data_IF_626640492779
#
_entry.id   IF_626640492779
#
_cell.length_a   1.000
_cell.length_b   1.000
_cell.length_c   1.000
_cell.angle_alpha   90.00
_cell.angle_beta   90.00
_cell.angle_gamma   90.00
#
_symmetry.space_group_name_H-M   'P 1'
#
loop_
_entity.id
_entity.type
_entity.pdbx_description
1 polymer ?
#
# COMPACT_ATOMS: atom_id res chain seq x y z
N UNK A 1 -13.49 28.19 -6.00
CA UNK A 1 -13.44 25.90 -6.59
C UNK A 1 -12.24 26.00 -7.46
N UNK A 2 -10.78 26.14 -6.99
CA UNK A 2 -10.10 25.92 -8.37
C UNK A 2 -9.77 24.48 -8.41
N UNK A 3 -10.44 24.65 -10.00
CA UNK A 3 -10.25 23.57 -11.05
C UNK A 3 -9.09 22.77 -11.02
N UNK A 4 -7.96 21.94 -9.89
CA UNK A 4 -7.03 21.50 -10.45
C UNK A 4 -7.07 20.65 -11.86
N UNK A 5 -6.42 21.32 -12.69
CA UNK A 5 -6.01 20.53 -13.69
C UNK A 5 -5.37 19.11 -13.61
N UNK A 6 -5.49 17.60 -13.69
CA UNK A 6 -4.55 16.21 -13.66
C UNK A 6 -3.99 17.30 -14.67
N UNK A 7 -2.49 16.56 -14.39
CA UNK A 7 -1.58 16.11 -15.09
C UNK A 7 -1.74 15.91 -16.50
N UNK A 8 -1.07 15.86 -17.24
CA UNK A 8 -0.80 15.13 -18.57
C UNK A 8 -0.95 14.08 -19.02
N UNK A 9 -0.68 12.90 -18.14
CA UNK A 9 -0.70 11.98 -18.07
C UNK A 9 -2.12 11.33 -17.07
N UNK A 10 -2.99 12.19 -16.36
CA UNK A 10 -4.10 12.15 -15.67
C UNK A 10 -5.19 12.18 -16.50
N UNK A 11 -6.48 11.14 -16.01
CA UNK A 11 -7.80 11.28 -16.34
C UNK A 11 -8.43 10.77 -15.68
N UNK A 12 -10.08 11.34 -15.19
CA UNK A 12 -11.19 11.13 -14.79
C UNK A 12 -11.63 10.10 -15.35
N UNK A 13 -12.19 8.75 -14.67
CA UNK A 13 -12.50 7.52 -15.30
C UNK A 13 -14.42 7.44 -14.38
N UNK A 14 -14.83 7.85 -15.16
CA UNK A 14 -16.26 7.12 -14.65
C UNK A 14 -16.46 6.12 -14.01
N UNK A 15 -16.46 5.51 -13.17
CA UNK A 15 -17.28 3.84 -12.61
C UNK A 15 -18.78 3.65 -12.63
N UNK A 16 -19.45 4.55 -12.80
CA UNK A 16 -20.73 4.72 -12.94
C UNK A 16 -21.44 5.25 -11.77
N UNK A 17 -20.63 5.62 -10.67
CA UNK A 17 -21.65 5.99 -9.56
C UNK A 17 -20.91 7.69 -9.35
N UNK A 18 -19.06 7.74 -9.46
CA UNK A 18 -18.38 9.08 -9.21
C UNK A 18 -17.07 8.29 -10.56
N UNK A 19 -16.23 9.48 -10.32
CA UNK A 19 -14.98 9.30 -10.89
C UNK A 19 -14.09 8.88 -10.08
N UNK A 20 -12.77 8.25 -10.70
CA UNK A 20 -11.60 7.78 -9.90
C UNK A 20 -10.26 8.98 -10.85
N UNK A 21 -9.73 9.30 -10.27
CA UNK A 21 -8.54 10.10 -10.76
C UNK A 21 -7.34 8.72 -11.23
N UNK A 22 -7.07 8.65 -12.32
CA UNK A 22 -5.81 7.31 -12.67
C UNK A 22 -5.22 7.87 -14.02
N UNK A 23 -3.91 7.73 -13.36
CA UNK A 23 -2.84 8.47 -14.29
C UNK A 23 -1.81 7.17 -14.81
N UNK A 24 -0.91 7.35 -15.79
CA UNK A 24 -0.56 6.69 -17.24
C UNK A 24 0.79 6.94 -17.17
N UNK A 25 1.97 5.94 -16.76
CA UNK A 25 2.90 5.76 -16.61
C UNK A 25 3.29 4.99 -17.91
N UNK A 26 4.93 5.16 -18.47
CA UNK A 26 5.29 4.06 -19.63
C UNK A 26 4.95 4.03 -20.70
N UNK A 27 5.25 3.06 -21.66
CA UNK A 27 4.22 3.15 -22.55
C UNK A 27 3.77 1.67 -22.83
N UNK A 28 2.84 1.53 -23.77
CA UNK A 28 1.99 0.23 -24.38
C UNK A 28 3.24 -0.63 -24.21
N UNK A 29 2.30 -1.79 -23.72
CA UNK A 29 3.25 -3.05 -23.61
C UNK A 29 2.82 -3.37 -25.17
N UNK A 30 4.11 -4.09 -25.75
CA UNK A 30 4.21 -4.44 -27.05
C UNK A 30 3.20 -5.98 -27.51
N UNK A 31 2.64 -6.41 -26.86
CA UNK A 31 1.80 -7.22 -26.43
C UNK A 31 0.53 -7.58 -25.64
N UNK A 32 -0.21 -8.06 -25.77
CA UNK A 32 -1.66 -8.29 -25.23
C UNK A 32 -1.51 -8.89 -24.31
N UNK A 33 0.50 -10.09 -24.62
CA UNK A 33 0.25 -11.01 -23.32
C UNK A 33 1.54 -10.53 -21.99
N UNK A 34 1.73 -9.28 -22.62
CA UNK A 34 2.84 -8.61 -21.55
C UNK A 34 2.48 -7.61 -20.37
N UNK A 35 2.32 -8.03 -18.95
CA UNK A 35 1.64 -7.80 -18.27
C UNK A 35 1.75 -6.17 -17.94
N UNK A 36 1.27 -5.23 -17.54
CA UNK A 36 0.99 -4.00 -17.09
C UNK A 36 1.11 -3.85 -15.46
N UNK A 37 1.32 -3.19 -14.63
CA UNK A 37 1.61 -2.51 -12.97
C UNK A 37 0.55 -1.96 -12.97
N UNK A 38 -0.03 -2.26 -11.78
CA UNK A 38 -1.01 -1.48 -11.23
C UNK A 38 -0.59 -1.40 -9.40
N UNK A 39 -0.36 0.38 -9.09
CA UNK A 39 0.14 -0.05 -7.50
C UNK A 39 -1.73 0.54 -6.68
N UNK A 40 -1.32 0.02 -5.64
CA UNK A 40 -2.86 0.20 -4.78
C UNK A 40 -2.05 0.95 -3.88
N UNK A 41 -2.55 1.69 -2.64
CA UNK A 41 -1.92 2.88 -1.94
C UNK A 41 -2.71 1.97 -0.72
N UNK A 42 -2.22 2.34 0.59
CA UNK A 42 -2.57 1.74 1.68
C UNK A 42 -3.34 3.01 2.32
N UNK A 43 -4.06 2.32 3.67
CA UNK A 43 -4.93 3.85 4.23
C UNK A 43 -4.26 4.81 4.45
N UNK A 44 -4.76 6.35 4.13
CA UNK A 44 -4.47 7.39 4.23
C UNK A 44 -3.38 7.66 3.17
N UNK A 45 -2.97 7.08 2.40
CA UNK A 45 -2.59 6.96 1.28
C UNK A 45 -2.95 7.17 -0.47
N UNK A 46 -2.66 7.66 -1.16
CA UNK A 46 -2.75 8.18 -2.58
C UNK A 46 -1.84 7.95 -3.24
N UNK A 47 -2.20 8.03 -5.45
CA UNK A 47 -1.22 7.96 -5.95
C UNK A 47 -0.04 8.43 -5.92
N UNK A 48 0.42 9.79 -4.96
CA UNK A 48 1.60 10.80 -4.94
C UNK A 48 2.60 9.82 -4.25
N UNK A 49 2.09 8.97 -3.19
CA UNK A 49 3.29 7.99 -2.81
C UNK A 49 4.24 7.31 -3.21
N UNK A 50 3.62 6.98 -5.01
CA UNK A 50 4.22 5.93 -5.54
C UNK A 50 5.15 6.74 -6.70
N UNK A 51 5.18 7.73 -6.58
CA UNK A 51 6.07 8.43 -7.63
C UNK A 51 7.25 8.52 -7.71
N UNK A 52 8.15 7.74 -6.81
CA UNK A 52 9.95 7.90 -6.77
C UNK A 52 9.64 6.51 -7.12
N UNK A 53 8.80 5.22 -7.14
CA UNK A 53 9.10 4.03 -7.63
C UNK A 53 8.59 4.40 -9.32
N UNK A 54 7.65 4.87 -9.69
CA UNK A 54 7.12 4.78 -11.15
C UNK A 54 8.39 5.39 -11.35
N UNK A 55 8.92 6.51 -11.14
CA UNK A 55 10.22 7.24 -11.74
C UNK A 55 11.57 5.89 -12.05
N UNK A 56 11.53 5.35 -11.47
CA UNK A 56 12.84 4.54 -11.43
C UNK A 56 12.12 3.35 -12.34
N UNK A 57 11.12 2.76 -12.34
CA UNK A 57 10.39 1.93 -13.25
C UNK A 57 10.71 2.22 -14.47
N UNK A 58 10.35 3.42 -14.76
CA UNK A 58 11.03 4.13 -16.47
C UNK A 58 10.26 3.89 -16.73
N UNK A 59 10.18 4.51 -18.26
CA UNK A 59 9.19 4.33 -19.42
C UNK A 59 9.24 3.30 -20.44
N UNK A 60 10.01 2.29 -20.13
CA UNK A 60 9.55 0.65 -20.98
C UNK A 60 8.62 0.23 -20.33
N UNK A 61 8.29 0.13 -18.64
CA UNK A 61 7.16 -0.84 -18.39
C UNK A 61 5.53 -0.20 -18.88
N UNK A 62 4.61 0.03 -18.82
CA UNK A 62 3.09 0.43 -18.58
C UNK A 62 2.77 0.38 -16.90
N UNK A 63 2.69 1.35 -16.12
CA UNK A 63 1.96 1.19 -14.63
C UNK A 63 0.86 2.16 -14.73
N UNK A 64 0.44 1.78 -13.66
CA UNK A 64 -0.94 2.86 -13.24
C UNK A 64 -0.79 3.03 -11.73
N UNK A 65 -0.39 4.46 -11.68
CA UNK A 65 -1.15 4.49 -9.85
C UNK A 65 -2.85 5.39 -9.61
N UNK A 66 -3.78 5.68 -8.97
CA UNK A 66 -4.88 5.94 -9.01
C UNK A 66 -4.88 6.42 -7.70
N UNK A 67 -6.18 7.53 -7.45
CA UNK A 67 -6.28 7.76 -6.43
C UNK A 67 -7.76 7.32 -6.17
N UNK A 68 -7.56 6.64 -4.64
CA UNK A 68 -9.13 6.01 -4.07
C UNK A 68 -9.83 6.92 -3.66
N UNK A 69 -11.24 6.78 -4.22
CA UNK A 69 -12.39 7.76 -3.40
C UNK A 69 -12.04 8.70 -2.69
N UNK A 70 -12.57 9.49 -2.90
CA UNK A 70 -11.84 10.83 -1.78
C UNK A 70 -11.02 11.39 -1.78
N UNK A 71 -9.93 10.87 -1.76
CA UNK A 71 -8.32 11.07 -2.04
C UNK A 71 -8.26 12.07 -3.51
N UNK A 72 -7.33 13.04 -3.26
CA UNK A 72 -6.61 13.59 -4.40
C UNK A 72 -7.69 14.75 -5.15
N UNK A 73 -7.40 13.70 -6.39
CA UNK A 73 -8.20 14.12 -7.89
C UNK A 73 -9.61 13.56 -7.70
N UNK A 74 -9.60 12.16 -7.22
CA UNK A 74 -10.91 11.53 -7.00
C UNK A 74 -11.93 11.73 -6.73
N UNK A 75 -13.61 11.89 -6.79
CA UNK A 75 -14.60 12.26 -6.81
C UNK A 75 -14.86 11.69 -5.31
N UNK A 76 -15.55 11.63 -4.22
CA UNK A 76 -16.27 10.75 -3.67
C UNK A 76 -17.13 9.51 -3.44
N UNK A 77 -16.76 8.63 -3.37
CA UNK A 77 -17.62 7.68 -3.04
C UNK A 77 -18.88 7.72 -2.54
N UNK A 78 -20.67 7.44 -2.67
CA UNK A 78 -21.27 7.18 -2.16
C UNK A 78 -21.71 6.25 -1.34
N UNK A 79 -20.66 5.48 -1.50
CA UNK A 79 -19.91 3.96 -0.61
C UNK A 79 -19.33 4.51 0.69
N UNK A 80 -19.54 3.58 1.83
CA UNK A 80 -18.31 3.28 3.02
C UNK A 80 -17.20 3.53 2.09
N UNK A 81 -16.05 3.54 2.78
CA UNK A 81 -14.70 3.13 1.96
C UNK A 81 -14.21 1.93 2.89
N UNK A 82 -15.36 0.86 2.94
CA UNK A 82 -14.98 -0.50 3.39
C UNK A 82 -13.71 -1.32 1.90
N UNK A 83 -12.77 -2.18 3.08
CA UNK A 83 -11.99 -2.87 2.03
C UNK A 83 -13.04 -3.57 0.44
N UNK A 84 -14.02 -4.03 0.71
CA UNK A 84 -15.18 -5.11 -0.02
C UNK A 84 -15.00 -3.79 -1.34
N UNK A 85 -16.09 -2.52 -0.52
CA UNK A 85 -16.22 -1.36 -1.69
C UNK A 85 -14.84 -0.91 -2.36
N UNK A 86 -13.96 -0.47 -1.47
CA UNK A 86 -12.54 -0.32 -2.40
C UNK A 86 -12.36 -1.00 -3.65
N UNK A 87 -12.18 -2.87 -3.42
CA UNK A 87 -11.90 -3.70 -4.26
C UNK A 87 -12.90 -4.03 -5.31
N UNK A 88 -14.28 -3.46 -5.11
CA UNK A 88 -15.41 -3.17 -6.12
C UNK A 88 -14.94 -2.17 -7.00
N UNK A 89 -14.76 -1.11 -6.21
CA UNK A 89 -14.09 0.40 -7.29
C UNK A 89 -13.67 0.13 -8.00
N UNK A 90 -12.13 -0.34 -7.28
CA UNK A 90 -10.71 -0.98 -8.39
C UNK A 90 -11.32 -1.80 -9.36
N UNK A 91 -11.78 -2.32 -9.51
CA UNK A 91 -12.82 -3.78 -10.55
C UNK A 91 -13.69 -2.82 -11.31
N UNK A 92 -13.91 -1.82 -11.12
CA UNK A 92 -14.71 -1.13 -12.00
C UNK A 92 -13.89 -0.27 -12.79
N UNK A 93 -12.88 0.46 -12.07
CA UNK A 93 -11.64 0.88 -12.91
C UNK A 93 -11.27 0.21 -13.74
N UNK A 94 -10.75 -0.36 -13.38
CA UNK A 94 -10.17 -1.64 -13.97
C UNK A 94 -10.75 -1.94 -15.23
N UNK A 95 -12.44 -2.40 -15.36
CA UNK A 95 -12.62 -2.23 -16.77
C UNK A 95 -13.28 -1.18 -17.21
N UNK A 96 -13.82 -0.23 -16.57
CA UNK A 96 -14.14 1.56 -17.40
C UNK A 96 -12.76 1.70 -18.28
N UNK A 97 -11.89 1.93 -17.59
CA UNK A 97 -10.10 2.53 -18.24
C UNK A 97 -10.09 1.87 -19.26
N UNK A 98 -10.45 0.78 -19.65
CA UNK A 98 -10.01 -0.76 -20.14
C UNK A 98 -8.91 -0.86 -19.88
N UNK A 99 -8.29 -1.14 -18.48
CA UNK A 99 -6.38 -1.35 -18.07
C UNK A 99 -6.68 -2.67 -18.50
N UNK A 100 -5.46 -3.14 -19.75
CA UNK A 100 -4.76 -4.45 -20.09
C UNK A 100 -4.34 -5.55 -19.00
N UNK A 101 -4.73 -6.50 -19.83
CA UNK A 101 -4.10 -7.79 -18.67
C UNK A 101 -3.49 -8.32 -19.53
N UNK A 102 -2.41 -9.13 -18.58
CA UNK A 102 -2.81 -9.70 -17.21
C UNK A 102 -1.81 -8.34 -16.44
N UNK A 103 -2.46 -8.39 -14.96
CA UNK A 103 -1.91 -6.94 -13.90
C UNK A 103 -0.87 -8.04 -13.17
N UNK A 104 0.30 -6.74 -12.76
CA UNK A 104 0.70 -7.20 -11.58
C UNK A 104 0.03 -6.14 -10.65
N UNK A 105 -0.28 -6.50 -9.22
CA UNK A 105 -0.76 -5.57 -8.72
C UNK A 105 0.55 -5.72 -7.32
N UNK A 106 0.62 -4.42 -7.10
CA UNK A 106 1.70 -3.47 -6.04
C UNK A 106 0.77 -3.08 -5.09
N UNK A 107 0.72 -3.45 -3.49
CA UNK A 107 0.21 -2.71 -2.82
C UNK A 107 1.08 -3.01 -1.38
N UNK A 108 0.94 -1.76 -0.98
CA UNK A 108 1.29 -1.28 0.37
C UNK A 108 0.64 -1.11 1.62
N UNK A 109 1.15 -1.82 2.29
CA UNK A 109 0.06 -1.27 3.96
C UNK A 109 -1.28 -2.27 3.94
N UNK A 110 -2.00 -1.83 4.13
CA UNK A 110 -3.51 -1.87 4.10
C UNK A 110 -3.81 -2.40 2.48
N UNK A 111 -3.20 -2.03 1.71
CA UNK A 111 -3.66 -2.94 0.03
C UNK A 111 -3.06 -4.33 -0.19
N UNK A 112 -2.58 -4.87 1.39
CA UNK A 112 -2.41 -6.29 1.69
C UNK A 112 -4.22 -6.94 1.55
N UNK A 113 -4.65 -6.14 1.94
CA UNK A 113 -6.50 -6.70 2.54
C UNK A 113 -6.97 -6.58 1.34
N UNK A 114 -6.67 -5.29 0.49
CA UNK A 114 -7.51 -4.72 -0.90
C UNK A 114 -6.91 -5.93 -2.00
N UNK A 115 -5.89 -6.36 -1.79
CA UNK A 115 -5.66 -6.90 -2.99
C UNK A 115 -6.30 -8.47 -2.79
N UNK A 116 -6.71 -8.76 -1.75
CA UNK A 116 -7.26 -10.13 -1.26
C UNK A 116 -8.57 -10.15 -1.28
N UNK A 117 -9.30 -8.71 -1.17
CA UNK A 117 -10.68 -8.59 -1.29
C UNK A 117 -10.69 -8.34 -3.05
N UNK A 118 -9.71 -7.87 -3.58
CA UNK A 118 -9.89 -7.47 -4.98
C UNK A 118 -9.87 -9.27 -5.51
N UNK A 119 -8.98 -9.90 -5.43
CA UNK A 119 -8.52 -11.71 -5.71
C UNK A 119 -9.88 -12.34 -5.13
N UNK A 120 -10.64 -12.26 -4.39
CA UNK A 120 -12.31 -12.93 -3.60
C UNK A 120 -12.97 -12.74 -4.77
N UNK A 121 -13.13 -11.15 -5.27
CA UNK A 121 -14.29 -10.95 -6.14
C UNK A 121 -14.01 -11.15 -7.48
N UNK A 122 -12.58 -11.46 -8.05
CA UNK A 122 -12.48 -11.03 -9.75
C UNK A 122 -11.96 -12.78 -10.04
N UNK A 123 -10.98 -13.38 -9.40
CA UNK A 123 -10.76 -14.58 -8.81
C UNK A 123 -8.98 -13.86 -9.52
N UNK A 124 -8.35 -15.03 -9.87
CA UNK A 124 -6.84 -14.84 -10.27
C UNK A 124 -6.62 -14.80 -11.64
N UNK A 125 -7.49 -15.18 -12.45
CA UNK A 125 -7.18 -15.40 -13.43
C UNK A 125 -6.48 -14.54 -14.36
N UNK A 126 -7.05 -12.64 -14.20
CA UNK A 126 -6.36 -11.62 -14.52
C UNK A 126 -4.80 -11.25 -13.86
N UNK A 127 -4.36 -11.56 -13.19
CA UNK A 127 -2.94 -11.79 -11.77
C UNK A 127 -1.94 -12.27 -13.14
N UNK A 128 -1.13 -11.46 -13.13
CA UNK A 128 0.22 -12.27 -13.70
C UNK A 128 1.54 -12.44 -12.14
N UNK A 129 1.02 -11.31 -11.60
CA UNK A 129 1.74 -11.64 -10.52
C UNK A 129 1.56 -10.82 -9.16
N UNK A 130 2.21 -10.84 -7.99
CA UNK A 130 1.59 -9.78 -7.08
C UNK A 130 3.19 -9.45 -6.24
N UNK A 131 3.25 -7.98 -5.98
CA UNK A 131 4.15 -7.84 -4.93
C UNK A 131 3.59 -6.80 -3.47
N UNK A 132 4.28 -7.58 -2.68
CA UNK A 132 3.28 -6.98 -1.08
C UNK A 132 4.49 -5.87 -0.58
N UNK A 133 4.39 -4.73 -0.27
CA UNK A 133 5.22 -3.73 0.29
C UNK A 133 5.00 -3.02 1.28
N UNK A 134 5.42 -4.14 2.85
CA UNK A 134 5.27 -3.74 3.76
C UNK A 134 3.95 -3.78 3.84
N UNK A 135 3.11 -5.11 3.60
CA UNK A 135 1.61 -5.06 3.04
C UNK A 135 0.90 -5.68 5.01
N UNK A 136 -0.80 -5.41 5.22
CA UNK A 136 -1.06 -6.22 6.30
C UNK A 136 -2.15 -7.26 5.38
N UNK A 137 -1.21 -8.61 6.43
CA UNK A 137 -2.00 -9.93 6.23
C UNK A 137 -3.50 -9.85 6.75
N UNK A 138 -3.97 -10.82 6.52
CA UNK A 138 -5.70 -10.89 7.26
C UNK A 138 -5.46 -10.90 9.10
N UNK A 139 -4.39 -11.69 9.30
CA UNK A 139 -3.86 -12.14 10.64
C UNK A 139 -3.17 -10.80 11.30
N UNK A 140 -2.72 -9.77 10.46
CA UNK A 140 -2.12 -8.72 11.44
C UNK A 140 -2.62 -8.44 12.31
N UNK A 141 -3.67 -7.78 12.74
CA UNK A 141 -4.02 -7.14 14.34
C UNK A 141 -4.26 -7.99 15.47
N UNK A 142 -3.97 -9.70 15.12
CA UNK A 142 -3.87 -10.85 15.93
C UNK A 142 -1.98 -10.67 16.55
N UNK A 143 -1.53 -10.52 15.67
CA UNK A 143 0.35 -10.55 15.84
C UNK A 143 0.66 -9.36 16.00
N UNK A 144 0.60 -8.21 15.18
CA UNK A 144 1.02 -7.04 15.77
C UNK A 144 -0.34 -5.53 15.87
N UNK A 145 -0.39 -5.34 17.30
CA UNK A 145 -1.23 -3.96 17.81
C UNK A 145 -0.69 -2.47 16.90
N UNK A 146 -1.16 -2.48 15.92
CA UNK A 146 -0.53 -1.41 15.62
C UNK A 146 -1.37 0.09 15.97
N UNK A 147 -2.29 -0.14 16.70
CA UNK A 147 -3.23 1.33 17.57
C UNK A 147 -3.08 0.95 19.07
N UNK A 148 -1.82 -0.08 19.32
CA UNK A 148 -1.52 0.39 20.53
C UNK A 148 -1.60 1.65 21.68
N UNK A 149 -2.45 1.41 22.32
CA UNK A 149 -3.23 2.70 23.11
C UNK A 149 -1.82 3.50 23.71
N UNK A 150 -0.86 2.56 24.23
CA UNK A 150 0.45 2.95 25.26
C UNK A 150 1.28 3.72 24.28
N UNK A 151 1.66 3.23 23.25
CA UNK A 151 2.44 3.94 22.10
C UNK A 151 2.25 4.97 21.41
N UNK A 152 0.69 5.08 21.09
CA UNK A 152 0.24 6.29 21.23
C UNK A 152 -0.06 7.09 22.03
N UNK A 153 -0.26 6.95 23.08
CA UNK A 153 0.33 7.92 24.17
C UNK A 153 1.60 8.82 24.54
N UNK A 154 2.71 7.64 24.30
CA UNK A 154 4.08 8.07 24.39
C UNK A 154 4.27 8.85 23.10
N UNK A 155 4.05 8.60 22.21
CA UNK A 155 4.08 9.07 20.41
C UNK A 155 2.80 10.46 20.75
N UNK A 156 2.42 10.90 21.34
CA UNK A 156 1.68 12.37 21.13
C UNK A 156 2.25 13.52 20.63
N UNK A 157 1.28 13.85 19.96
CA UNK A 157 1.61 14.89 19.11
C UNK A 157 3.47 15.03 18.58
N UNK A 158 3.47 13.90 18.19
CA UNK A 158 4.77 13.34 17.42
C UNK A 158 4.59 13.66 15.72
N UNK A 159 5.25 14.31 15.41
CA UNK A 159 5.07 14.41 13.97
C UNK A 159 5.55 13.12 13.10
N UNK A 160 4.78 12.22 12.55
CA UNK A 160 5.30 10.78 12.08
C UNK A 160 6.13 10.66 11.20
N UNK A 161 5.75 11.79 9.66
CA UNK A 161 7.60 11.77 9.18
C UNK A 161 8.45 12.13 9.54
N UNK A 162 8.96 12.70 9.82
CA UNK A 162 9.92 13.40 10.61
C UNK A 162 10.42 11.57 11.74
N UNK A 163 9.56 11.66 12.66
CA UNK A 163 9.79 10.50 13.36
C UNK A 163 10.20 9.53 12.67
N UNK A 164 9.72 8.81 11.71
CA UNK A 164 9.85 7.64 10.79
C UNK A 164 11.02 7.92 9.94
N UNK A 165 11.95 9.02 10.07
CA UNK A 165 13.00 9.22 8.71
C UNK A 165 12.24 9.77 7.39
N UNK A 166 11.52 9.41 7.47
CA UNK A 166 10.67 9.88 6.20
C UNK A 166 10.62 10.93 5.20
N UNK A 167 10.81 12.13 6.28
CA UNK A 167 10.96 13.33 5.88
C UNK A 167 12.18 13.52 5.14
N UNK A 168 13.57 13.13 5.96
CA UNK A 168 14.99 13.10 5.54
C UNK A 168 15.53 12.33 4.74
N UNK A 169 14.79 11.12 4.29
CA UNK A 169 15.19 9.94 3.59
C UNK A 169 14.14 9.88 2.25
N UNK A 170 13.25 10.17 2.13
CA UNK A 170 12.43 9.96 1.03
C UNK A 170 13.04 10.43 -0.18
N UNK A 171 12.93 9.48 -0.96
CA UNK A 171 13.53 9.53 -3.01
C UNK A 171 12.45 10.27 -4.16
N UNK A 172 11.48 11.00 -3.13
CA UNK A 172 10.44 11.86 -4.05
C UNK A 172 11.25 13.02 -4.49
N UNK A 173 11.07 13.85 -5.49
CA UNK A 173 11.72 15.07 -5.87
C UNK A 173 10.98 16.12 -4.37
N UNK A 174 11.73 17.71 -4.83
CA UNK A 174 11.18 18.61 -3.58
C UNK A 174 9.53 18.48 -4.01
N UNK A 175 9.45 19.21 -5.46
CA UNK A 175 8.03 18.94 -5.59
C UNK A 175 7.10 18.03 -5.50
N UNK A 176 7.37 16.70 -5.92
CA UNK A 176 6.36 15.48 -5.42
C UNK A 176 6.33 16.07 -4.29
N UNK A 177 7.18 15.85 -2.99
CA UNK A 177 6.75 15.99 -1.55
C UNK A 177 6.26 17.19 -1.33
N UNK A 178 6.08 18.12 -1.88
CA UNK A 178 5.33 19.52 -1.54
C UNK A 178 4.07 19.20 -2.16
N UNK A 179 3.77 18.52 -3.36
CA UNK A 179 2.59 18.16 -3.80
C UNK A 179 1.65 16.83 -2.44
N UNK A 180 2.54 16.06 -2.21
CA UNK A 180 1.74 15.13 -1.04
C UNK A 180 1.84 15.98 0.22
N UNK A 181 2.31 16.42 0.17
CA UNK A 181 1.84 17.22 1.53
C UNK A 181 0.98 18.02 1.44
N UNK A 182 0.55 18.86 0.18
CA UNK A 182 -0.16 19.72 0.21
C UNK A 182 -1.60 19.12 -0.06
N UNK A 183 -1.51 18.02 -0.24
CA UNK A 183 -2.97 16.92 -0.89
C UNK A 183 -2.77 16.42 0.58
N UNK A 184 -2.23 15.94 1.29
CA UNK A 184 -2.95 15.37 2.53
C UNK A 184 -3.26 16.67 3.70
N UNK A 185 -3.08 17.60 3.67
CA UNK A 185 -3.26 18.84 4.08
C UNK A 185 -4.80 19.46 4.00
N UNK A 186 -5.32 18.57 3.00
CA UNK A 186 -6.66 18.79 2.50
C UNK A 186 -7.63 18.44 3.63
N UNK A 187 -8.46 19.19 3.52
CA UNK A 187 -9.74 18.74 4.56
C UNK A 187 -10.49 17.54 4.27
N UNK A 188 -10.76 17.31 2.81
CA UNK A 188 -10.88 16.22 1.93
C UNK A 188 -10.37 15.07 2.33
N UNK A 189 -9.08 15.00 1.93
CA UNK A 189 -7.77 14.17 2.06
C UNK A 189 -8.13 13.71 3.56
N UNK A 190 -7.91 14.63 4.75
CA UNK A 190 -8.02 14.53 6.16
C UNK A 190 -9.81 13.72 6.64
N UNK A 191 -10.91 14.02 5.94
CA UNK A 191 -12.35 13.48 5.86
C UNK A 191 -11.87 11.71 5.65
N UNK A 192 -11.76 11.66 4.47
CA UNK A 192 -11.60 10.22 4.02
C UNK A 192 -10.85 9.48 4.27
N UNK A 193 -9.69 10.16 4.98
CA UNK A 193 -8.04 8.96 6.03
C UNK A 193 -8.99 8.65 7.04
N UNK A 194 -9.66 9.65 7.82
CA UNK A 194 -10.27 9.70 9.15
C UNK A 194 -11.22 8.36 8.85
N UNK A 195 -12.23 8.52 8.01
CA UNK A 195 -13.25 6.85 8.34
C UNK A 195 -12.62 6.15 7.93
N UNK A 196 -11.44 5.80 6.94
CA UNK A 196 -10.29 4.75 6.57
C UNK A 196 -10.23 4.17 7.73
N UNK A 197 -9.61 5.06 8.38
CA UNK A 197 -8.57 4.22 9.61
C UNK A 197 -9.43 3.93 10.80
N UNK A 198 -10.39 4.78 11.38
CA UNK A 198 -11.39 4.93 12.45
C UNK A 198 -12.25 3.66 12.20
N UNK A 199 -12.96 3.95 10.59
CA UNK A 199 -14.33 3.42 11.02
C UNK A 199 -14.17 1.86 9.81
N UNK A 200 -13.14 1.24 8.87
CA UNK A 200 -13.31 0.83 7.91
C UNK A 200 -11.84 -0.38 8.38
N UNK A 201 -10.74 0.42 8.84
CA UNK A 201 -9.59 -0.15 8.61
C UNK A 201 -9.59 -1.68 9.45
N UNK A 202 -9.60 -1.36 10.71
CA UNK A 202 -9.82 -2.64 11.72
C UNK A 202 -11.04 -4.16 11.30
N UNK A 203 -12.01 -3.58 11.08
CA UNK A 203 -13.11 -4.01 10.87
C UNK A 203 -13.16 -5.24 9.37
N UNK A 204 -12.30 -4.55 8.30
CA UNK A 204 -11.47 -5.27 7.37
C UNK A 204 -10.80 -6.18 7.26
N UNK A 205 -10.16 -7.04 8.44
CA UNK A 205 -9.39 -8.02 8.42
C UNK A 205 -10.17 -9.09 9.20
N UNK A 206 -11.43 -8.64 10.13
CA UNK A 206 -12.31 -9.99 10.06
C UNK A 206 -13.26 -10.25 8.71
N UNK A 207 -13.62 -8.83 8.11
CA UNK A 207 -14.34 -9.59 6.81
C UNK A 207 -13.26 -10.66 5.73
N UNK A 208 -12.16 -10.08 5.70
CA UNK A 208 -11.25 -10.78 5.35
C UNK A 208 -11.38 -12.13 5.44
N UNK A 209 -10.78 -12.69 6.84
CA UNK A 209 -10.48 -13.72 7.53
C UNK A 209 -11.91 -14.71 7.08
N UNK A 210 -13.32 -14.25 7.05
CA UNK A 210 -14.35 -14.70 6.92
C UNK A 210 -14.56 -15.54 5.54
N UNK A 211 -13.93 -14.71 4.69
CA UNK A 211 -13.75 -15.32 3.48
C UNK A 211 -12.92 -16.83 3.47
N UNK A 212 -12.09 -17.18 4.23
CA UNK A 212 -11.17 -18.01 3.99
C UNK A 212 -9.95 -18.45 2.99
N UNK A 213 -9.83 -17.32 2.23
CA UNK A 213 -8.64 -17.36 1.69
C UNK A 213 -7.60 -17.81 1.84
N UNK A 214 -7.47 -17.83 2.90
CA UNK A 214 -6.31 -19.00 3.86
C UNK A 214 -6.08 -20.47 3.12
N UNK A 215 -7.64 -21.06 3.24
CA UNK A 215 -7.82 -22.16 3.32
C UNK A 215 -7.26 -22.76 1.45
N UNK A 216 -7.18 -21.82 0.94
CA UNK A 216 -7.42 -21.75 -1.05
C UNK A 216 -5.93 -21.70 -1.16
N UNK A 217 -4.59 -22.29 -0.06
CA UNK A 217 -3.47 -21.95 -0.95
C UNK A 217 -2.96 -23.24 -1.54
N UNK A 218 -2.18 -22.69 -2.80
CA UNK A 218 -1.56 -21.82 -2.89
C UNK A 218 -2.58 -20.80 -3.88
N UNK A 219 -3.33 -19.86 -3.48
CA UNK A 219 -4.33 -18.79 -4.19
C UNK A 219 -3.87 -18.48 -5.64
N UNK A 220 -2.76 -18.42 -5.85
CA UNK A 220 -2.18 -18.07 -7.12
C UNK A 220 -1.73 -18.72 -8.16
N UNK A 221 -1.51 -20.01 -7.62
CA UNK A 221 -0.82 -21.19 -8.40
C UNK A 221 0.83 -21.05 -8.46
N UNK A 222 1.10 -21.04 -9.12
CA UNK A 222 2.79 -20.40 -9.94
C UNK A 222 3.11 -19.15 -10.07
N UNK A 223 2.09 -18.66 -9.98
CA UNK A 223 2.44 -17.13 -10.22
C UNK A 223 3.10 -16.52 -9.29
N UNK A 224 4.06 -15.33 -9.58
CA UNK A 224 5.09 -15.10 -9.17
C UNK A 224 4.54 -13.63 -7.86
N UNK A 225 4.93 -14.09 -6.44
CA UNK A 225 4.71 -13.48 -5.29
C UNK A 225 6.08 -12.64 -4.59
N UNK A 226 6.20 -11.37 -5.09
CA UNK A 226 7.65 -10.87 -4.13
C UNK A 226 7.06 -10.31 -3.19
N UNK A 227 7.28 -10.31 -1.86
CA UNK A 227 7.06 -9.70 -0.70
C UNK A 227 8.33 -9.25 0.09
N UNK A 228 7.45 -7.67 0.52
CA UNK A 228 9.05 -6.99 1.06
C UNK A 228 8.82 -6.62 2.26
N UNK A 229 9.33 -7.05 3.02
CA UNK A 229 8.97 -6.26 4.60
C UNK A 229 9.66 -5.08 4.97
N UNK A 230 9.35 -3.84 5.41
CA UNK A 230 10.00 -2.84 6.55
C UNK A 230 10.62 -3.12 7.50
N UNK A 231 11.54 -2.76 8.39
CA UNK A 231 12.12 -2.49 9.29
C UNK A 231 11.04 -1.61 10.60
N UNK A 232 9.96 -2.44 11.07
CA UNK A 232 9.26 -1.50 11.75
C UNK A 232 9.65 -1.11 13.08
N UNK A 233 10.88 -1.57 13.83
CA UNK A 233 10.83 -0.81 14.68
C UNK A 233 11.69 0.17 14.83
N UNK A 234 12.26 0.61 13.29
CA UNK A 234 13.16 1.92 13.17
C UNK A 234 11.50 2.74 13.30
N UNK A 235 10.43 2.70 12.78
CA UNK A 235 9.39 3.94 12.87
C UNK A 235 8.92 3.61 14.07
N UNK A 236 8.94 3.02 15.02
CA UNK A 236 8.39 2.59 16.98
C UNK A 236 9.56 3.14 17.57
N UNK A 237 10.86 3.12 17.24
CA UNK A 237 11.88 3.58 17.85
C UNK A 237 11.92 5.39 17.69
N UNK A 238 12.01 5.58 16.57
CA UNK A 238 11.66 7.18 16.11
C UNK A 238 10.57 7.75 17.18
N UNK A 239 8.87 7.56 16.96
CA UNK A 239 8.21 7.12 17.75
C UNK A 239 8.51 7.81 19.02
N UNK A 240 9.27 6.49 19.41
CA UNK A 240 9.84 6.58 20.99
C UNK A 240 10.71 7.48 21.51
N UNK A 241 11.27 7.87 20.74
CA UNK A 241 12.46 8.70 20.99
C UNK A 241 12.02 10.29 21.23
N UNK A 242 11.13 10.42 19.69
CA UNK A 242 10.77 11.43 19.78
C UNK A 242 9.66 11.96 21.29
N UNK A 243 8.89 11.07 21.33
CA UNK A 243 7.75 11.65 22.52
C UNK A 243 8.25 11.74 23.75
N UNK A 244 9.56 10.41 24.20
CA UNK A 244 9.88 10.71 25.19
C UNK A 244 10.60 12.31 25.87
N UNK A 245 11.15 12.85 24.23
CA UNK A 245 12.19 14.14 24.06
C UNK A 245 11.14 15.42 24.71
N UNK A 246 9.65 14.89 24.45
CA UNK A 246 8.60 15.90 24.71
C UNK A 246 8.50 15.98 26.21
N UNK A 247 8.71 14.58 27.05
CA UNK A 247 8.38 14.37 28.47
C UNK A 247 6.92 13.24 28.20
N UNK A 248 6.97 12.81 27.40
CA UNK A 248 5.39 11.96 27.06
C UNK A 248 6.07 10.43 27.91
N UNK A 249 4.94 9.55 28.25
CA UNK A 249 4.66 8.72 29.24
C UNK A 249 5.44 8.64 30.70
N UNK A 250 4.77 7.68 31.26
CA UNK A 250 5.41 7.56 32.56
C UNK A 250 6.55 6.24 31.93
N UNK A 251 7.53 6.27 33.08
CA UNK A 251 8.84 5.13 32.71
C UNK A 251 8.02 3.82 32.32
N UNK A 252 6.66 3.15 33.48
CA UNK A 252 6.36 1.94 32.92
C UNK A 252 5.52 2.20 31.47
N UNK A 253 5.24 2.87 30.80
CA UNK A 253 4.58 2.90 29.45
C UNK A 253 5.93 3.01 28.92
N UNK A 254 6.70 3.67 28.55
CA UNK A 254 7.86 3.50 28.12
C UNK A 254 8.44 2.16 28.25
N UNK A 255 8.21 1.64 28.90
CA UNK A 255 8.64 0.19 29.32
C UNK A 255 8.17 -0.84 28.30
N UNK A 256 6.68 -0.36 28.90
CA UNK A 256 5.98 -1.31 27.57
C UNK A 256 6.55 -1.04 26.05
N UNK A 257 6.75 0.72 25.31
CA UNK A 257 6.69 0.62 24.30
C UNK A 257 8.55 0.15 23.28
N UNK A 258 9.36 0.14 24.83
CA UNK A 258 10.59 -0.59 24.54
C UNK A 258 10.00 -2.06 24.25
N UNK A 259 9.66 -2.67 25.13
CA UNK A 259 9.33 -4.22 24.82
C UNK A 259 8.62 -4.86 23.56
N UNK A 260 7.61 -3.73 23.12
CA UNK A 260 7.06 -3.54 21.48
C UNK A 260 8.02 -3.51 20.03
N UNK A 261 8.54 -2.39 20.44
CA UNK A 261 10.01 -2.19 19.72
C UNK A 261 10.51 -3.55 19.46
N UNK A 262 11.25 -4.39 20.87
CA UNK A 262 12.06 -5.24 20.43
C UNK A 262 11.60 -6.76 19.63
N UNK A 263 10.46 -6.84 19.77
CA UNK A 263 9.35 -8.17 18.83
C UNK A 263 8.82 -7.43 18.14
N UNK A 264 8.76 -6.14 17.87
CA UNK A 264 7.81 -5.71 16.69
C UNK A 264 8.50 -6.23 15.39
N UNK A 265 9.47 -6.55 14.84
CA UNK A 265 10.38 -7.03 13.59
C UNK A 265 9.89 -8.74 13.40
N UNK A 266 10.26 -9.31 14.24
CA UNK A 266 10.08 -10.66 14.15
C UNK A 266 8.69 -10.76 13.97
N UNK A 267 7.79 -10.03 14.66
CA UNK A 267 6.55 -10.70 14.26
C UNK A 267 5.75 -10.18 12.74
N UNK A 268 6.43 -9.14 12.80
CA UNK A 268 5.96 -8.72 10.90
C UNK A 268 7.16 -9.68 9.84
N UNK A 269 8.25 -10.53 10.35
CA UNK A 269 8.49 -11.34 9.56
C UNK A 269 7.77 -12.62 9.49
N UNK A 270 7.50 -12.96 10.57
CA UNK A 270 6.13 -14.12 10.08
C UNK A 270 4.92 -13.96 9.71
N UNK A 271 4.22 -12.76 9.64
CA UNK A 271 3.40 -11.94 8.81
C UNK A 271 3.68 -11.62 7.33
N UNK A 272 4.91 -11.79 6.86
CA UNK A 272 5.14 -11.47 5.76
C UNK A 272 5.53 -12.20 5.19
N UNK A 273 6.03 -13.82 5.71
CA UNK A 273 6.06 -14.91 5.64
C UNK A 273 4.59 -15.54 4.90
N UNK A 274 3.53 -15.56 5.65
CA UNK A 274 1.95 -16.05 5.14
C UNK A 274 2.22 -15.27 4.30
N UNK A 275 2.58 -14.39 3.28
CA UNK A 275 2.16 -14.40 2.00
C UNK A 275 3.02 -14.70 0.81
N UNK A 276 4.00 -16.07 1.31
CA UNK A 276 4.79 -16.79 0.88
C UNK A 276 3.64 -17.90 0.41
N UNK A 277 2.61 -18.04 1.00
CA UNK A 277 1.78 -19.82 0.35
C UNK A 277 1.30 -19.27 -0.25
N UNK A 278 0.75 -17.62 -0.92
CA UNK A 278 -0.26 -17.38 -1.87
C UNK A 278 0.20 -18.29 -3.18
N UNK A 279 1.39 -18.46 -3.40
CA UNK A 279 2.08 -18.98 -4.63
C UNK A 279 3.47 -20.29 -4.36
N UNK A 280 3.41 -21.13 -4.97
CA UNK A 280 4.59 -22.11 -5.54
C UNK A 280 5.76 -21.54 -5.77
N UNK A 281 5.99 -19.99 -6.40
CA UNK A 281 6.86 -19.21 -6.46
C UNK A 281 6.87 -18.01 -6.03
N UNK A 282 7.34 -17.80 -5.17
CA UNK A 282 7.38 -16.71 -4.21
C UNK A 282 8.67 -16.42 -3.77
N UNK A 283 9.31 -14.98 -3.00
CA UNK A 283 10.52 -14.49 -2.36
C UNK A 283 10.04 -13.18 -1.76
N UNK A 284 10.90 -13.27 -0.32
CA UNK A 284 10.90 -12.19 0.57
C UNK A 284 12.22 -12.10 0.69
N UNK A 285 12.65 -10.90 1.14
CA UNK A 285 13.13 -9.33 1.02
C UNK A 285 12.90 -8.09 2.79
N UNK A 286 13.75 -7.86 3.01
CA UNK A 286 13.75 -7.19 3.77
C UNK A 286 14.46 -5.80 3.27
N UNK A 287 13.17 -4.55 3.23
CA UNK A 287 14.08 -3.04 3.19
C UNK A 287 15.03 -2.68 4.46
N UNK A 288 16.00 -3.08 4.67
CA UNK A 288 16.80 -2.90 6.13
C UNK A 288 17.29 -1.44 6.66
N UNK A 289 17.08 -0.50 5.29
CA UNK A 289 17.32 0.88 5.72
C UNK A 289 15.55 1.64 5.71
N UNK A 290 14.59 1.17 5.62
CA UNK A 290 13.45 1.83 5.56
C UNK A 290 12.45 1.15 6.72
N UNK A 291 11.50 2.06 7.15
CA UNK A 291 10.35 1.71 7.77
C UNK A 291 9.39 1.24 7.54
N UNK A 292 8.00 1.52 7.50
CA UNK A 292 6.85 1.29 6.71
C UNK A 292 6.56 1.89 5.37
N UNK A 293 7.36 3.00 5.29
CA UNK A 293 7.31 3.95 3.46
C UNK A 293 8.32 3.27 2.67
N UNK A 294 8.71 2.04 2.52
CA UNK A 294 9.62 1.42 1.49
C UNK A 294 9.54 2.39 0.12
N UNK A 295 8.18 2.24 -0.16
CA UNK A 295 7.88 2.96 -1.41
C UNK A 295 8.44 4.24 -1.69
N UNK A 296 8.70 5.19 -0.74
CA UNK A 296 9.52 6.47 -0.44
C UNK A 296 10.57 6.60 0.09
N UNK A 297 11.17 5.40 0.53
CA UNK A 297 12.27 5.47 1.28
C UNK A 297 13.42 4.76 0.89
N UNK A 298 13.04 3.58 0.52
CA UNK A 298 13.39 2.84 -0.94
C UNK A 298 13.15 2.16 -1.86
N UNK A 299 12.60 3.03 -2.67
CA UNK A 299 11.59 2.67 -4.16
C UNK A 299 12.69 1.62 -5.01
N UNK A 300 13.74 1.55 -4.97
CA UNK A 300 14.47 0.67 -5.74
C UNK A 300 14.33 -0.73 -5.47
N UNK A 301 14.06 -1.41 -4.01
CA UNK A 301 13.51 -2.61 -3.90
C UNK A 301 12.52 -3.11 -4.32
N UNK A 302 11.34 -2.05 -4.23
CA UNK A 302 9.90 -2.34 -5.32
C UNK A 302 10.06 -2.54 -6.21
N UNK A 303 10.99 -1.64 -7.47
CA UNK A 303 11.66 -2.08 -8.64
C UNK A 303 11.76 -2.89 -9.01
N UNK A 304 12.41 -3.90 -8.06
CA UNK A 304 13.42 -4.80 -8.04
C UNK A 304 12.29 -5.92 -7.96
N UNK A 305 11.59 -5.82 -6.60
CA UNK A 305 10.12 -7.02 -6.73
C UNK A 305 9.18 -6.75 -8.06
N UNK A 306 9.13 -5.80 -9.07
CA UNK A 306 8.44 -5.85 -10.00
C UNK A 306 9.06 -6.59 -11.29
N UNK A 307 10.20 -6.55 -11.47
CA UNK A 307 11.53 -6.71 -12.40
C UNK A 307 11.78 -8.53 -11.90
N UNK A 308 11.63 -8.91 -10.92
CA UNK A 308 11.74 -10.04 -10.14
C UNK A 308 10.28 -10.92 -10.64
N UNK A 309 9.10 -10.19 -10.64
CA UNK A 309 7.92 -10.81 -10.96
C UNK A 309 8.08 -11.15 -12.27
N UNK A 310 8.42 -10.04 -13.55
CA UNK A 310 8.46 -10.32 -14.47
C UNK A 310 9.17 -11.02 -15.00
N UNK A 311 10.81 -11.23 -14.41
CA UNK A 311 11.59 -12.62 -14.61
C UNK A 311 10.86 -14.20 -14.78
N UNK A 312 9.81 -13.83 -13.38
CA UNK A 312 9.48 -15.10 -13.18
C UNK A 312 8.38 -15.31 -13.61
N UNK A 313 7.67 -14.92 -14.26
CA UNK A 313 6.26 -15.37 -15.12
C UNK A 313 6.13 -16.65 -15.87
N UNK A 314 5.20 -17.25 -15.33
CA UNK A 314 4.87 -18.74 -16.18
C UNK A 314 5.37 -18.92 -17.79
N UNK A 315 5.93 -19.74 -18.19
CA UNK A 315 6.42 -19.56 -19.65
C UNK A 315 5.08 -20.03 -20.12
N UNK A 316 4.90 -18.77 -21.30
CA UNK A 316 3.53 -18.68 -22.34
C UNK A 316 3.08 -19.98 -22.69
N UNK A 317 2.47 -20.56 -22.51
CA UNK A 317 1.81 -22.06 -23.15
C UNK A 317 1.10 -21.53 -24.46
#
# INVERSE_FOLDING_TARGET
MTSSTLPSNGRLVNIGTHSLALYTHGSEPSSSKDPVVLFISGVASDALNWQAVVRLLGPSLQSYTYDRSGYHNSESSPLAPSAENVALELSLLIEKAPIPNPLILVGHSWAGVLMHEYLALKGTDQIAGLVFVDANHETTPLVVNVNDPILWTVAAGVEPYSAWDVEAKHKLTQEEWDALKAAEATEKFKLIAHKEDLENYMPSFETLRKKELSKKQPLVGDKPVYVIGGTRSRDWSGLYKAGVAKGNGTEEQRSHVRELIKTVDAKNEDLMKEFLKLSTKSELVFATESGHFVQMTQPEIVVDGVKWVLDNLPASS
#
